data_IF_680566789897
#
_entry.id   IF_680566789897
#
_cell.length_a   1.000
_cell.length_b   1.000
_cell.length_c   1.000
_cell.angle_alpha   90.00
_cell.angle_beta   90.00
_cell.angle_gamma   90.00
#
_symmetry.space_group_name_H-M   'P 1'
#
loop_
_entity.id
_entity.type
_entity.pdbx_description
1 polymer ?
#
# COMPACT_ATOMS: atom_id res chain seq x y z
N UNK A 1 -2.97 27.27 20.32
CA UNK A 1 -1.73 26.12 20.89
C UNK A 1 -2.48 24.67 20.50
N UNK A 2 -1.98 23.51 19.95
CA UNK A 2 -2.75 22.75 19.43
C UNK A 2 -2.00 21.86 20.53
N UNK A 3 -2.69 20.88 21.17
CA UNK A 3 -2.18 19.99 22.11
C UNK A 3 -1.94 18.11 21.21
N UNK A 4 -0.52 18.31 20.84
CA UNK A 4 0.19 17.24 20.15
C UNK A 4 -0.50 16.22 21.22
N UNK A 5 -1.19 15.42 21.59
CA UNK A 5 -1.58 13.83 22.60
C UNK A 5 -0.93 13.33 21.27
N UNK A 6 -0.29 12.47 22.84
CA UNK A 6 0.64 11.21 22.83
C UNK A 6 0.63 10.41 21.42
N UNK A 7 2.20 10.64 21.19
CA UNK A 7 2.91 9.60 19.92
C UNK A 7 2.78 8.35 20.19
N UNK A 8 1.28 7.82 19.93
CA UNK A 8 1.16 6.31 19.53
C UNK A 8 1.58 6.56 18.30
N UNK A 9 2.45 5.80 17.70
CA UNK A 9 2.32 5.20 16.54
C UNK A 9 1.48 4.50 15.99
N UNK A 10 1.01 4.92 14.57
CA UNK A 10 -0.14 4.56 14.51
C UNK A 10 0.57 3.52 13.45
N UNK A 11 -0.56 2.09 13.36
CA UNK A 11 -0.31 1.12 12.35
C UNK A 11 -1.00 1.39 10.93
N UNK A 12 -0.13 1.50 9.86
CA UNK A 12 -0.62 1.79 8.67
C UNK A 12 -0.35 0.71 7.49
N UNK A 13 -1.82 0.64 6.79
CA UNK A 13 -1.56 -0.05 5.46
C UNK A 13 -1.16 0.63 3.79
N UNK A 14 -0.55 0.52 3.30
CA UNK A 14 0.10 1.39 2.23
C UNK A 14 -0.85 0.55 0.92
N UNK A 15 -1.57 1.04 0.48
CA UNK A 15 -2.05 0.96 -1.25
C UNK A 15 -1.93 1.62 -2.11
N UNK A 16 -1.26 0.93 -2.52
CA UNK A 16 -0.60 1.36 -4.07
C UNK A 16 -0.33 1.16 -5.36
N UNK A 17 0.42 1.44 -6.82
CA UNK A 17 0.56 0.61 -7.72
C UNK A 17 2.14 1.12 -8.47
N UNK A 18 2.69 1.53 -7.30
CA UNK A 18 4.20 1.65 -7.16
C UNK A 18 4.74 2.30 -8.54
N UNK A 19 4.08 3.97 -9.01
CA UNK A 19 4.83 4.39 -9.53
C UNK A 19 5.63 5.18 -9.04
N UNK A 20 6.07 6.68 -9.56
CA UNK A 20 7.58 7.38 -9.18
C UNK A 20 6.84 8.24 -7.78
N UNK A 21 5.44 8.35 -7.64
CA UNK A 21 5.00 9.34 -6.28
C UNK A 21 4.72 8.52 -5.63
N UNK A 22 4.09 6.94 -6.01
CA UNK A 22 3.87 6.16 -4.88
C UNK A 22 5.38 5.79 -3.77
N UNK A 23 6.60 5.47 -5.12
CA UNK A 23 7.47 5.26 -4.11
C UNK A 23 7.96 6.56 -3.56
N UNK A 24 7.92 7.47 -3.28
CA UNK A 24 8.30 8.77 -2.67
C UNK A 24 7.57 8.78 -1.29
N UNK A 25 5.91 8.12 -1.61
CA UNK A 25 5.15 8.03 -0.49
C UNK A 25 5.01 6.67 0.13
N UNK A 26 5.75 5.68 -0.37
CA UNK A 26 6.67 4.16 0.32
C UNK A 26 7.71 4.83 1.09
N UNK A 27 8.76 5.60 0.81
CA UNK A 27 10.09 6.12 1.35
C UNK A 27 9.54 6.91 2.81
N UNK A 28 8.64 8.18 2.25
CA UNK A 28 7.88 8.61 3.84
C UNK A 28 7.88 7.92 4.73
N UNK A 29 6.81 6.79 4.67
CA UNK A 29 6.01 5.89 5.55
C UNK A 29 7.15 5.08 6.17
N UNK A 30 7.96 4.75 5.76
CA UNK A 30 8.91 3.47 6.15
C UNK A 30 9.95 4.34 6.96
N UNK A 31 9.94 5.79 7.15
CA UNK A 31 10.83 6.54 7.65
C UNK A 31 10.55 7.27 8.47
N UNK A 32 8.79 7.49 8.81
CA UNK A 32 8.30 8.07 9.26
C UNK A 32 7.97 7.74 10.95
N UNK A 33 8.88 8.34 11.90
CA UNK A 33 8.71 7.87 13.38
C UNK A 33 6.85 7.86 14.19
N UNK A 34 6.11 8.39 13.20
CA UNK A 34 4.84 8.38 13.91
C UNK A 34 3.83 7.20 13.19
N UNK A 35 4.25 6.30 12.04
CA UNK A 35 4.18 5.19 11.36
C UNK A 35 4.26 3.89 11.55
N UNK A 36 4.20 3.15 11.92
CA UNK A 36 4.57 1.64 11.74
C UNK A 36 3.47 1.25 10.43
N UNK A 37 4.53 1.28 9.54
CA UNK A 37 3.68 0.44 8.22
C UNK A 37 3.81 -1.03 8.68
N UNK A 38 2.75 -1.53 8.69
CA UNK A 38 2.34 -2.95 8.65
C UNK A 38 1.86 -3.67 7.70
N UNK A 39 1.83 -3.28 6.44
CA UNK A 39 1.61 -3.91 4.98
C UNK A 39 1.54 -3.09 4.23
N UNK A 40 1.56 -3.91 2.89
CA UNK A 40 1.65 -2.85 1.48
C UNK A 40 1.08 -3.95 0.33
N UNK A 41 0.13 -3.26 0.03
CA UNK A 41 -0.92 -4.00 -1.13
C UNK A 41 -0.83 -3.31 -2.31
N UNK A 42 -0.29 -4.11 -3.48
CA UNK A 42 -0.22 -3.32 -4.74
C UNK A 42 -1.56 -3.87 -5.81
N UNK A 43 -1.79 -2.65 -7.07
CA UNK A 43 -2.34 -3.07 -7.61
C UNK A 43 -2.57 -2.31 -9.03
N UNK A 44 -2.91 -2.61 -9.90
CA UNK A 44 -2.35 -2.26 -11.45
C UNK A 44 -3.07 -0.68 -11.38
N UNK A 45 -2.16 0.20 -12.16
CA UNK A 45 -2.70 1.42 -12.29
C UNK A 45 -1.42 2.23 -12.93
N UNK A 46 -0.56 2.73 -12.36
CA UNK A 46 1.05 3.27 -13.19
C UNK A 46 1.34 1.92 -13.76
N UNK A 47 1.73 1.29 -13.05
CA UNK A 47 1.88 -0.37 -13.80
C UNK A 47 1.35 -1.83 -13.63
N UNK A 48 1.27 -2.58 -13.75
CA UNK A 48 0.95 -3.34 -13.53
C UNK A 48 1.19 -4.22 -11.91
N UNK A 49 0.37 -4.77 -11.32
CA UNK A 49 -0.16 -5.28 -9.93
C UNK A 49 1.48 -6.13 -9.24
N UNK A 50 1.83 -6.77 -10.26
CA UNK A 50 3.17 -7.79 -10.05
C UNK A 50 4.49 -6.98 -10.29
N UNK A 51 4.39 -6.30 -11.29
CA UNK A 51 5.95 -5.42 -10.94
C UNK A 51 5.23 -4.47 -10.19
N UNK A 52 4.76 -3.61 -10.10
CA UNK A 52 4.60 -2.68 -8.68
C UNK A 52 4.83 -3.48 -7.56
N UNK A 53 4.59 -4.35 -6.83
CA UNK A 53 5.11 -5.60 -5.95
C UNK A 53 7.15 -5.52 -5.89
N UNK A 54 7.16 -5.71 -7.46
CA UNK A 54 8.33 -5.95 -7.45
C UNK A 54 9.28 -4.89 -6.80
N UNK A 55 8.91 -3.64 -7.74
CA UNK A 55 8.96 -1.93 -7.47
C UNK A 55 9.13 -1.85 -5.74
N UNK A 56 8.22 -2.04 -4.91
CA UNK A 56 7.72 -2.30 -3.81
C UNK A 56 8.93 -2.89 -3.01
N UNK A 57 9.28 -3.55 -3.40
CA UNK A 57 10.55 -4.87 -2.86
C UNK A 57 11.64 -4.45 -2.88
N UNK A 58 12.07 -3.94 -3.74
CA UNK A 58 13.44 -3.18 -4.52
C UNK A 58 13.54 -2.10 -3.74
N UNK A 59 12.57 -1.31 -3.53
CA UNK A 59 12.64 0.00 -2.70
C UNK A 59 12.69 -0.31 -1.23
N UNK A 60 11.98 -1.30 -0.71
CA UNK A 60 12.29 -1.87 0.44
C UNK A 60 13.75 -2.05 1.28
N UNK A 61 14.22 -3.15 0.23
CA UNK A 61 15.65 -3.86 -0.14
C UNK A 61 16.44 -2.55 0.16
N UNK A 62 16.17 -1.68 -0.73
CA UNK A 62 17.15 -0.84 -0.41
C UNK A 62 17.37 0.46 1.19
N UNK A 63 16.07 0.67 1.20
CA UNK A 63 15.62 1.21 2.88
C UNK A 63 15.64 0.20 3.91
N UNK A 64 16.60 -1.25 3.81
CA UNK A 64 16.86 -2.20 4.84
C UNK A 64 15.67 -2.90 5.79
N UNK A 65 14.53 -2.05 4.89
CA UNK A 65 12.97 -2.75 5.67
C UNK A 65 12.69 -3.84 4.95
N UNK A 66 13.07 -5.23 5.89
CA UNK A 66 12.70 -6.89 4.98
C UNK A 66 11.45 -7.19 5.91
N UNK A 67 10.65 -6.36 7.12
CA UNK A 67 9.90 -6.57 8.49
C UNK A 67 8.66 -6.53 7.59
N UNK A 68 8.20 -5.98 6.57
CA UNK A 68 7.11 -5.16 5.94
C UNK A 68 6.73 -6.17 4.88
N UNK A 69 5.52 -6.90 4.81
CA UNK A 69 4.36 -7.67 4.43
C UNK A 69 4.33 -6.97 3.55
N UNK A 70 4.72 -7.35 2.26
CA UNK A 70 3.56 -7.12 0.15
C UNK A 70 2.90 -8.03 0.00
N UNK A 71 1.56 -7.86 -0.39
CA UNK A 71 1.18 -8.79 -1.28
C UNK A 71 0.78 -8.17 -2.51
N UNK A 72 -0.18 -8.99 -3.20
CA UNK A 72 -0.11 -8.23 -4.90
C UNK A 72 -1.47 -8.53 -4.60
N UNK A 73 -2.25 -7.89 -5.13
CA UNK A 73 -3.97 -7.86 -5.30
C UNK A 73 -4.42 -7.54 -7.00
N UNK A 74 -5.21 -6.76 -7.03
CA UNK A 74 -6.37 -6.66 -8.51
C UNK A 74 -5.56 -6.57 -9.71
N UNK A 75 -5.41 -7.15 -10.56
CA UNK A 75 -4.82 -6.71 -11.80
C UNK A 75 -5.88 -6.19 -12.63
N UNK A 76 -7.08 -5.94 -12.63
CA UNK A 76 -7.92 -5.36 -13.57
C UNK A 76 -9.24 -3.92 -13.03
N UNK A 77 -9.56 -3.72 -14.06
CA UNK A 77 -10.09 -2.31 -13.12
C UNK A 77 -11.44 -3.02 -13.06
N UNK A 78 -12.93 -2.82 -12.05
CA UNK A 78 -14.08 -3.50 -11.48
C UNK A 78 -14.56 -3.19 -12.71
N UNK A 79 -14.90 -1.93 -13.88
CA UNK A 79 -14.82 -1.78 -15.15
C UNK A 79 -14.27 -2.19 -16.37
N UNK A 80 -13.59 -2.44 -16.12
CA UNK A 80 -12.56 -2.74 -17.50
C UNK A 80 -11.18 -3.05 -17.42
N UNK A 81 -10.59 -4.02 -18.63
CA UNK A 81 -9.30 -4.71 -18.14
C UNK A 81 -8.29 -3.65 -17.85
N UNK A 82 -7.02 -3.87 -17.41
CA UNK A 82 -5.73 -3.09 -17.17
C UNK A 82 -5.10 -3.00 -18.76
N UNK A 83 -4.94 -2.56 -19.45
CA UNK A 83 -4.13 -2.53 -20.77
C UNK A 83 -2.46 -1.93 -20.68
N UNK A 84 -2.07 -1.43 -19.80
CA UNK A 84 -1.14 -0.70 -19.08
C UNK A 84 -1.56 0.56 -18.72
N UNK A 85 -0.26 1.15 -17.95
CA UNK A 85 -0.14 2.16 -17.30
C UNK A 85 0.56 3.22 -18.48
N UNK A 86 0.16 4.47 -17.23
CA UNK A 86 0.90 5.62 -18.22
C UNK A 86 2.29 5.63 -18.58
N UNK A 87 3.05 5.15 -19.54
CA UNK A 87 4.36 5.15 -19.79
C UNK A 87 5.22 5.97 -19.69
N UNK A 88 4.31 7.40 -20.37
CA UNK A 88 5.29 8.61 -20.21
C UNK A 88 5.17 9.28 -19.45
N UNK A 89 4.49 8.97 -18.01
CA UNK A 89 5.10 9.86 -16.95
C UNK A 89 6.04 8.61 -16.33
N UNK A 90 5.64 7.19 -15.97
CA UNK A 90 6.29 6.35 -14.94
C UNK A 90 7.40 5.39 -15.32
N UNK A 91 7.84 5.58 -17.17
CA UNK A 91 8.38 4.75 -17.64
C UNK A 91 7.80 3.36 -18.10
N UNK A 92 8.40 2.21 -18.71
CA UNK A 92 8.48 0.97 -18.72
C UNK A 92 7.95 0.55 -17.11
N UNK A 93 9.24 0.50 -16.55
CA UNK A 93 8.89 -0.32 -15.22
C UNK A 93 8.29 0.58 -13.87
N UNK A 94 7.40 1.61 -14.34
CA UNK A 94 7.28 2.57 -13.49
C UNK A 94 7.79 3.32 -12.26
N UNK A 95 9.15 2.99 -12.67
CA UNK A 95 9.99 3.89 -11.89
C UNK A 95 11.04 5.07 -12.77
N UNK A 96 10.54 5.39 -13.88
CA UNK A 96 11.18 6.52 -14.56
C UNK A 96 12.42 5.98 -15.33
N UNK A 97 12.23 4.36 -15.56
CA UNK A 97 12.96 3.54 -16.37
C UNK A 97 14.33 3.36 -14.97
N UNK A 98 14.27 3.88 -14.10
CA UNK A 98 15.89 3.41 -12.88
C UNK A 98 15.45 1.87 -12.83
N UNK A 99 16.44 1.16 -13.02
CA UNK A 99 17.08 0.08 -12.26
C UNK A 99 17.87 -0.22 -11.08
N UNK A 100 16.65 -0.38 -10.13
CA UNK A 100 17.24 -1.03 -8.79
C UNK A 100 17.57 -2.37 -8.42
N UNK A 101 18.70 -2.62 -8.06
CA UNK A 101 19.19 -3.57 -7.15
C UNK A 101 18.25 -4.55 -6.81
N UNK A 102 18.66 -5.86 -7.41
CA UNK A 102 17.80 -6.90 -6.88
C UNK A 102 17.59 -7.28 -5.88
N UNK A 103 16.42 -7.88 -5.17
CA UNK A 103 16.46 -8.24 -3.62
C UNK A 103 15.92 -10.01 -3.39
N UNK A 104 16.39 -10.75 -2.63
CA UNK A 104 15.81 -11.59 -2.10
C UNK A 104 14.46 -11.31 -1.16
N UNK A 105 13.38 -11.05 -1.69
CA UNK A 105 12.36 -10.73 -1.14
C UNK A 105 11.51 -10.95 -1.96
N UNK A 106 9.78 -11.43 -1.68
CA UNK A 106 9.26 -12.17 -2.09
C UNK A 106 7.83 -11.69 -1.96
N UNK A 107 6.95 -11.45 -2.29
CA UNK A 107 5.50 -11.08 -2.27
C UNK A 107 4.80 -12.54 -1.18
N UNK A 108 3.92 -12.00 -0.27
CA UNK A 108 3.58 -13.15 0.37
C UNK A 108 2.21 -14.02 -0.46
N UNK A 109 1.92 -15.40 0.17
CA UNK A 109 1.12 -16.01 -0.84
C UNK A 109 -0.63 -15.72 -0.80
N UNK A 110 -0.61 -14.33 0.34
CA UNK A 110 -1.95 -14.03 0.62
C UNK A 110 -2.62 -12.70 -0.46
N UNK A 111 -3.45 -12.84 -0.68
CA UNK A 111 -3.84 -11.36 -1.28
C UNK A 111 -3.54 -10.28 -0.89
N UNK A 112 -3.96 -8.80 -1.46
CA UNK A 112 -4.00 -7.74 -0.74
C UNK A 112 -4.66 -7.59 0.27
N UNK A 113 -6.02 -7.53 -0.71
CA UNK A 113 -7.10 -7.94 0.19
C UNK A 113 -7.50 -9.22 1.37
N UNK A 114 -7.23 -9.65 1.46
CA UNK A 114 -6.54 -10.86 2.60
C UNK A 114 -5.94 -10.63 3.49
N UNK A 115 -4.67 -10.01 3.14
CA UNK A 115 -3.76 -8.96 3.91
C UNK A 115 -4.44 -7.85 4.80
N UNK A 116 -5.28 -7.28 4.21
CA UNK A 116 -5.85 -6.02 4.41
C UNK A 116 -7.18 -6.81 5.85
N UNK A 117 -8.03 -7.66 5.31
CA UNK A 117 -8.71 -7.79 6.52
C UNK A 117 -8.14 -8.86 7.30
N UNK A 118 -6.80 -9.46 7.59
CA UNK A 118 -6.01 -10.20 8.42
C UNK A 118 -5.48 -8.42 9.27
N UNK A 119 -5.43 -7.59 9.00
CA UNK A 119 -4.49 -6.51 9.77
C UNK A 119 -5.64 -5.51 10.24
N UNK A 120 -6.65 -5.78 9.87
CA UNK A 120 -7.97 -5.34 10.26
C UNK A 120 -8.21 -5.72 11.66
N UNK A 121 -7.95 -7.04 11.68
CA UNK A 121 -8.56 -7.80 12.84
C UNK A 121 -7.32 -7.26 14.03
N UNK A 122 -6.03 -7.40 13.42
CA UNK A 122 -4.69 -7.25 14.41
C UNK A 122 -5.08 -6.23 14.68
N UNK A 123 -5.20 -5.04 14.26
CA UNK A 123 -5.22 -3.67 14.63
C UNK A 123 -6.79 -3.18 14.82
N UNK A 124 -7.46 -3.88 15.41
CA UNK A 124 -8.67 -3.31 15.12
C UNK A 124 -8.94 -2.10 15.85
N UNK A 125 -9.62 -1.42 15.23
CA UNK A 125 -10.19 -0.18 15.39
C UNK A 125 -9.07 1.11 15.35
N UNK A 126 -7.64 0.53 15.23
CA UNK A 126 -6.55 1.55 14.75
C UNK A 126 -5.68 1.57 13.65
N UNK A 127 -5.99 0.61 12.88
CA UNK A 127 -5.51 0.48 11.43
C UNK A 127 -5.93 1.44 10.64
N UNK A 128 -4.50 2.28 10.14
CA UNK A 128 -5.00 3.41 9.36
C UNK A 128 -4.95 2.87 7.38
N UNK A 129 -5.61 2.72 6.72
CA UNK A 129 -5.43 2.47 5.02
C UNK A 129 -5.47 3.75 4.30
N UNK A 130 -3.85 3.82 3.91
CA UNK A 130 -3.45 5.14 2.47
C UNK A 130 -3.64 4.20 1.49
N UNK A 131 -4.70 5.16 0.46
CA UNK A 131 -4.72 3.99 -0.61
C UNK A 131 -4.46 5.27 -1.67
N UNK A 132 -3.31 5.38 -2.66
CA UNK A 132 -3.04 6.22 -3.64
C UNK A 132 -2.95 5.43 -4.81
N UNK A 133 -3.71 3.83 -5.23
CA UNK A 133 -3.52 3.08 -6.41
C UNK A 133 -5.31 3.07 -6.49
N UNK A 134 -5.55 2.90 -7.93
CA UNK A 134 -7.07 2.58 -7.67
C UNK A 134 -7.98 1.71 -6.99
N UNK A 135 -8.77 2.52 -6.11
CA UNK A 135 -9.15 2.02 -4.89
C UNK A 135 -10.13 0.21 -5.45
N UNK A 136 -9.03 -0.54 -5.20
CA UNK A 136 -9.53 -2.19 -5.39
C UNK A 136 -9.48 -3.29 -4.57
N UNK A 137 -8.62 -2.88 -3.33
CA UNK A 137 -8.04 -4.29 -2.49
C UNK A 137 -9.41 -4.20 -1.44
N UNK A 138 -10.09 -2.97 -1.42
CA UNK A 138 -11.04 -2.65 -0.52
C UNK A 138 -12.59 -3.31 -0.52
N UNK A 139 -12.76 -2.92 -2.29
CA UNK A 139 -13.89 -2.93 -2.90
C UNK A 139 -14.81 -4.94 -2.96
N UNK A 140 -13.75 -5.51 -2.78
CA UNK A 140 -13.80 -6.96 -3.12
C UNK A 140 -14.34 -7.91 -2.20
N UNK A 141 -15.04 -6.80 -1.00
CA UNK A 141 -15.31 -7.87 0.08
C UNK A 141 -16.66 -6.75 1.08
N UNK A 142 -17.47 -6.48 0.75
CA UNK A 142 -18.56 -5.51 1.26
C UNK A 142 -19.12 -5.96 2.82
N UNK A 143 -18.01 -6.61 3.28
CA UNK A 143 -18.51 -6.85 4.89
C UNK A 143 -17.56 -5.51 5.78
N UNK A 144 -16.72 -4.46 5.27
CA UNK A 144 -15.99 -3.81 5.71
C UNK A 144 -17.25 -2.71 6.15
N UNK A 145 -17.87 -2.87 6.84
CA UNK A 145 -18.48 -1.36 7.47
C UNK A 145 -18.05 -0.46 8.04
N UNK A 146 -17.12 0.97 7.79
CA UNK A 146 -16.45 1.34 8.52
C UNK A 146 -17.40 1.95 9.55
N UNK A 147 -17.42 1.23 11.14
CA UNK A 147 -17.75 2.07 12.10
C UNK A 147 -17.62 3.16 11.99
N UNK A 148 -18.99 4.45 11.62
CA UNK A 148 -19.05 5.37 12.47
C UNK A 148 -18.40 5.93 13.38
N UNK A 149 -18.03 7.26 13.64
CA UNK A 149 -17.24 7.28 15.02
C UNK A 149 -18.82 7.56 15.83
N UNK A 150 -19.12 6.69 17.15
CA UNK A 150 -20.29 6.82 17.71
C UNK A 150 -20.02 8.62 18.50
N UNK A 151 -21.10 9.04 18.19
CA UNK A 151 -21.78 9.71 19.05
C UNK A 151 -20.92 11.30 19.45
N UNK A 152 -21.37 11.93 18.39
CA UNK A 152 -21.63 13.62 18.77
C UNK A 152 -23.06 13.68 19.34
N UNK A 153 -23.46 13.12 20.17
CA UNK A 153 -25.09 13.53 20.85
C UNK A 153 -24.79 14.84 21.90
N UNK A 154 -24.87 16.02 21.51
CA UNK A 154 -25.23 17.02 22.21
C UNK A 154 -26.09 18.36 22.41
#
# INVERSE_FOLDING_TARGET
MIRMTNNEIRPVHYDCDTGIDDALGLGYLMFSPEVSLVGVGTVSGNIDAEQAAENTLRLMGLAGRRDIPVAIGERHFLTREYLGGPVHIHGDNGLGNVTLPKVDLKPGDETAAEMLVRLSHEHAGALEIISVGPPRTWRGRSNLTPRSPAGLSG
#
